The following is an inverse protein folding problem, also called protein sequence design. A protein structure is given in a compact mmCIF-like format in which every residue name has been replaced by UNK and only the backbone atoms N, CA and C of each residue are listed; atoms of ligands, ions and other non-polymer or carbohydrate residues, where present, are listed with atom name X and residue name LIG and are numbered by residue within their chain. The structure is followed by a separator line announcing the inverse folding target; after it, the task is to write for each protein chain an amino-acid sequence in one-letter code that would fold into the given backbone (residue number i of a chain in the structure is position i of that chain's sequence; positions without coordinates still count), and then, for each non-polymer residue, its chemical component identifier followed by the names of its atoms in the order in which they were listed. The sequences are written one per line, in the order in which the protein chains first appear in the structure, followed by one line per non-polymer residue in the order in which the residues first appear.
data_IF_853918884045
#
_entry.id   IF_853918884045
#
_cell.length_a   1.000
_cell.length_b   1.000
_cell.length_c   1.000
_cell.angle_alpha   90.00
_cell.angle_beta   90.00
_cell.angle_gamma   90.00
#
_symmetry.space_group_name_H-M   'P 1'
#
loop_
_entity.id
_entity.type
_entity.pdbx_description
1 polymer ?
#
# COMPACT_ATOMS: atom_id res chain seq x y z
N UNK A 1 4.32 7.55 8.51
CA UNK A 1 2.91 8.46 9.27
C UNK A 1 2.46 9.19 7.74
N UNK A 2 3.45 9.89 7.05
CA UNK A 2 2.76 10.66 5.75
C UNK A 2 2.79 10.42 4.80
N UNK A 3 3.35 9.34 4.11
CA UNK A 3 3.13 8.62 3.05
C UNK A 3 1.91 7.91 2.29
N UNK A 4 1.57 7.07 3.34
CA UNK A 4 0.29 6.26 3.58
C UNK A 4 -1.32 6.97 3.97
N UNK A 5 -1.07 7.80 4.76
CA UNK A 5 -2.37 8.94 4.46
C UNK A 5 -2.55 9.41 3.44
N UNK A 6 -1.54 9.30 2.37
CA UNK A 6 -1.81 10.48 0.87
C UNK A 6 -2.29 9.13 -0.05
N UNK A 7 -2.77 8.35 0.27
CA UNK A 7 -2.65 7.00 -1.07
C UNK A 7 -4.48 7.35 -1.53
N UNK A 8 -4.73 7.38 -2.50
CA UNK A 8 -6.11 7.51 -2.71
C UNK A 8 -7.09 6.41 -2.49
N UNK A 9 -6.73 5.06 -2.45
CA UNK A 9 -7.54 4.08 -2.05
C UNK A 9 -7.82 4.24 -0.65
N UNK A 10 -6.63 4.77 0.35
CA UNK A 10 -6.98 4.85 1.72
C UNK A 10 -8.39 6.02 1.51
N UNK A 11 -8.08 6.83 1.27
CA UNK A 11 -9.21 8.05 1.22
C UNK A 11 -10.03 7.67 0.76
N UNK A 12 -10.52 6.99 -0.50
CA UNK A 12 -11.79 6.60 -0.83
C UNK A 12 -12.17 5.32 -0.02
N UNK A 13 -11.63 4.75 0.62
CA UNK A 13 -12.33 3.70 1.02
C UNK A 13 -12.57 4.31 2.17
N UNK A 14 -11.67 5.30 3.21
CA UNK A 14 -12.54 5.87 4.42
C UNK A 14 -13.55 6.83 4.10
N UNK A 15 -13.74 7.21 3.01
CA UNK A 15 -14.71 8.05 2.32
C UNK A 15 -16.48 7.20 2.53
N UNK A 16 -15.86 6.14 1.64
CA UNK A 16 -16.89 4.85 1.18
C UNK A 16 -17.67 4.06 2.89
N UNK A 17 -16.79 4.04 3.92
CA UNK A 17 -16.80 3.26 5.56
C UNK A 17 -17.12 4.09 6.02
N UNK A 18 -16.69 5.40 5.93
CA UNK A 18 -17.22 6.20 7.28
C UNK A 18 -16.25 5.54 8.42
N UNK A 19 -16.61 5.96 9.54
CA UNK A 19 -15.88 5.75 10.84
C UNK A 19 -15.45 4.40 10.85
N UNK A 20 -16.09 3.07 10.44
CA UNK A 20 -15.36 2.01 10.13
C UNK A 20 -14.64 1.55 9.37
N UNK A 21 -14.05 2.88 8.10
CA UNK A 21 -13.41 2.58 6.98
C UNK A 21 -11.84 2.76 7.66
N UNK A 22 -12.06 3.51 9.05
CA UNK A 22 -10.48 3.48 9.61
C UNK A 22 -9.81 2.61 10.55
N UNK A 23 -10.03 1.25 9.77
CA UNK A 23 -9.22 0.61 10.05
C UNK A 23 -7.28 0.40 10.47
N UNK A 24 -6.67 0.32 11.33
CA UNK A 24 -5.49 0.22 10.97
C UNK A 24 -5.00 -0.76 10.05
N UNK A 25 -5.77 -2.51 9.83
CA UNK A 25 -4.73 -3.16 8.99
C UNK A 25 -5.17 -1.99 7.16
N UNK A 26 -5.90 -0.98 7.05
CA UNK A 26 -6.76 -0.57 5.72
C UNK A 26 -5.21 0.10 5.92
N UNK A 27 -4.71 0.80 6.84
CA UNK A 27 -3.85 1.77 6.58
C UNK A 27 -2.64 1.39 6.02
N UNK A 28 -2.16 -0.44 7.08
CA UNK A 28 -0.98 -0.69 6.92
C UNK A 28 -0.68 -1.81 6.02
N UNK A 29 -2.32 -2.35 4.96
CA UNK A 29 -2.04 -3.25 4.09
C UNK A 29 -0.83 -2.73 2.89
N UNK A 30 -0.40 -1.63 2.64
CA UNK A 30 0.55 -1.42 1.52
C UNK A 30 2.13 -2.24 2.10
N UNK A 31 2.26 -1.60 3.56
CA UNK A 31 3.58 -2.12 3.70
C UNK A 31 3.69 -4.06 3.92
N UNK A 32 2.46 -4.74 4.15
CA UNK A 32 2.32 -6.02 4.38
C UNK A 32 2.84 -6.73 2.96
N UNK A 33 1.94 -5.69 1.67
CA UNK A 33 2.42 -5.90 0.53
C UNK A 33 3.78 -6.35 -0.08
N UNK A 34 4.50 -4.76 0.59
CA UNK A 34 5.67 -4.96 0.44
C UNK A 34 6.70 -5.99 0.95
N UNK A 35 6.05 -6.56 2.23
CA UNK A 35 6.75 -7.14 2.42
C UNK A 35 6.58 -8.55 1.93
N UNK A 36 5.54 -9.03 0.89
CA UNK A 36 5.26 -10.08 0.12
C UNK A 36 5.87 -10.01 -0.69
N UNK A 37 6.36 -8.90 -1.47
CA UNK A 37 6.93 -8.51 -3.07
C UNK A 37 8.67 -8.89 -2.31
N UNK A 38 9.07 -7.99 -1.06
CA UNK A 38 10.50 -8.07 -1.05
C UNK A 38 11.16 -9.56 -0.40
N UNK A 39 10.14 -10.56 0.07
CA UNK A 39 10.30 -11.54 0.65
C UNK A 39 10.92 -12.66 -0.46
N UNK A 40 9.98 -12.61 -1.45
CA UNK A 40 10.23 -13.62 -2.86
C UNK A 40 11.17 -13.25 -3.73
N UNK A 41 11.91 -12.18 -3.69
CA UNK A 41 12.64 -11.01 -4.24
C UNK A 41 12.08 -10.57 -5.86
N UNK A 42 11.15 -10.67 -6.05
CA UNK A 42 10.51 -10.38 -7.07
C UNK A 42 10.90 -9.57 -8.47
N UNK A 43 11.16 -9.96 -9.07
CA UNK A 43 12.17 -9.06 -10.76
C UNK A 43 10.50 -8.81 -11.15
N UNK A 44 9.53 -9.14 -11.47
CA UNK A 44 8.45 -8.35 -12.19
C UNK A 44 7.33 -8.49 -11.52
N UNK A 45 6.27 -7.81 -11.03
CA UNK A 45 4.86 -7.94 -10.55
C UNK A 45 3.79 -7.13 -11.61
N UNK A 46 2.75 -8.22 -11.98
CA UNK A 46 1.93 -7.92 -12.69
C UNK A 46 0.80 -6.82 -11.81
N UNK A 47 0.02 -5.98 -11.69
CA UNK A 47 -0.70 -5.25 -10.97
C UNK A 47 -1.38 -4.31 -11.93
N UNK A 48 -3.32 -4.06 -11.33
CA UNK A 48 -3.95 -3.28 -11.64
C UNK A 48 -3.77 -2.20 -11.52
N UNK A 49 -4.32 -0.93 -12.50
CA UNK A 49 -3.77 0.28 -12.31
C UNK A 49 -4.12 1.12 -10.97
N UNK A 50 -4.50 0.94 -10.16
CA UNK A 50 -5.32 1.19 -8.86
C UNK A 50 -4.30 0.49 -8.13
N UNK A 51 -3.22 -0.54 -8.40
CA UNK A 51 -2.26 -1.09 -6.93
C UNK A 51 -0.84 -0.47 -7.48
N UNK A 52 -0.64 0.13 -8.29
CA UNK A 52 0.80 0.65 -8.82
C UNK A 52 1.18 1.61 -7.95
N UNK A 53 0.47 2.17 -7.33
CA UNK A 53 0.76 3.09 -6.03
C UNK A 53 1.46 2.19 -4.81
N UNK A 54 0.95 0.60 -4.59
CA UNK A 54 1.40 0.09 -3.19
C UNK A 54 2.85 -0.21 -4.13
N UNK A 55 2.82 -0.38 -5.35
CA UNK A 55 4.11 -1.19 -6.03
C UNK A 55 5.16 -0.30 -5.71
N UNK A 56 5.05 0.89 -6.18
CA UNK A 56 5.77 2.37 -6.20
C UNK A 56 6.17 2.53 -4.38
N UNK A 57 5.36 2.35 -3.75
CA UNK A 57 5.69 2.10 -1.88
C UNK A 57 6.49 0.78 -2.02
N UNK A 58 6.34 -0.23 -2.04
CA UNK A 58 7.56 -1.60 -2.14
C UNK A 58 8.64 -0.98 -2.18
N UNK A 59 8.91 -0.46 -3.54
CA UNK A 59 10.21 -0.02 -4.12
C UNK A 59 11.19 1.17 -3.61
N UNK A 60 10.24 2.11 -2.76
CA UNK A 60 10.72 2.99 -1.84
C UNK A 60 11.34 2.25 -0.74
N UNK A 61 10.12 1.16 -0.10
CA UNK A 61 10.77 0.83 1.11
C UNK A 61 12.16 0.08 1.17
N UNK A 62 12.14 -0.60 -0.16
CA UNK A 62 13.57 -1.41 -0.70
C UNK A 62 14.66 -0.40 -0.68
N UNK A 63 14.34 0.42 -1.24
CA UNK A 63 15.35 1.27 -1.48
C UNK A 63 16.08 2.30 0.01
N UNK A 64 14.76 2.74 0.78
CA UNK A 64 15.37 2.96 2.01
C UNK A 64 16.12 2.20 3.11
N UNK A 65 16.18 1.13 3.17
CA UNK A 65 16.90 0.01 3.64
C UNK A 65 18.06 -0.71 3.30
#
# INVERSE_FOLDING_TARGET
MGELGKMTQFKDKTLKAGREGQLAGLYDYPVLMAGDVLLYDADEIPVGLDQVQHVELSRTIAQRF
#
